data_IF_885358950606
#
_entry.id   IF_885358950606
#
_cell.length_a   1.000
_cell.length_b   1.000
_cell.length_c   1.000
_cell.angle_alpha   90.00
_cell.angle_beta   90.00
_cell.angle_gamma   90.00
#
_symmetry.space_group_name_H-M   'P 1'
#
loop_
_entity.id
_entity.type
_entity.pdbx_description
1 polymer ?
#
# COMPACT_ATOMS: atom_id res chain seq x y z
N UNK A 1 11.64 34.84 -20.97
CA UNK A 1 11.15 33.79 -20.95
C UNK A 1 9.77 33.86 -19.97
N UNK A 2 8.55 33.82 -20.54
CA UNK A 2 7.56 33.50 -19.89
C UNK A 2 7.70 33.10 -18.32
N UNK A 3 7.41 33.45 -17.23
CA UNK A 3 7.45 32.69 -16.12
C UNK A 3 6.00 32.44 -16.23
N UNK A 4 6.27 30.69 -16.37
CA UNK A 4 5.09 29.98 -16.57
C UNK A 4 4.39 29.59 -14.85
N UNK A 5 3.34 30.66 -14.61
CA UNK A 5 2.95 30.23 -13.43
C UNK A 5 2.73 29.19 -12.43
N UNK A 6 3.62 28.80 -11.96
CA UNK A 6 3.19 27.42 -11.22
C UNK A 6 1.81 27.30 -10.96
N UNK A 7 1.01 26.14 -11.29
CA UNK A 7 -0.44 25.97 -10.44
C UNK A 7 -0.26 25.29 -9.26
N UNK A 8 -0.66 26.01 -8.07
CA UNK A 8 -1.37 26.10 -7.08
C UNK A 8 -2.23 24.28 -6.53
N UNK A 9 -2.22 23.78 -5.84
CA UNK A 9 -2.74 22.82 -5.11
C UNK A 9 -4.30 23.42 -4.97
N UNK A 10 -4.65 24.21 -4.86
CA UNK A 10 -6.03 24.55 -4.61
C UNK A 10 -6.59 25.17 -6.45
N UNK A 11 -5.43 25.64 -6.94
CA UNK A 11 -6.27 25.44 -8.50
C UNK A 11 -6.55 24.40 -9.13
N UNK A 12 -5.64 23.41 -8.72
CA UNK A 12 -5.64 21.99 -9.24
C UNK A 12 -6.77 21.23 -8.98
N UNK A 13 -6.96 21.31 -7.74
CA UNK A 13 -8.44 20.84 -6.95
C UNK A 13 -9.22 21.65 -7.75
N UNK A 14 -9.81 23.04 -7.76
CA UNK A 14 -10.60 23.52 -8.17
C UNK A 14 -10.84 23.10 -10.04
N UNK A 15 -9.95 22.99 -10.73
CA UNK A 15 -10.24 22.58 -12.31
C UNK A 15 -10.22 21.44 -12.49
N UNK A 16 -9.37 20.56 -11.48
CA UNK A 16 -9.42 19.54 -12.13
C UNK A 16 -10.35 18.20 -11.49
N UNK A 17 -9.76 18.17 -9.69
CA UNK A 17 -11.07 17.39 -8.88
C UNK A 17 -12.35 18.04 -8.80
N UNK A 18 -12.27 19.53 -8.03
CA UNK A 18 -13.85 19.10 -7.95
C UNK A 18 -14.88 20.15 -9.07
N UNK A 19 -14.42 19.65 -10.75
CA UNK A 19 -14.95 19.85 -11.77
C UNK A 19 -15.68 18.32 -12.47
N UNK A 20 -15.27 17.52 -11.37
CA UNK A 20 -16.00 15.90 -11.48
C UNK A 20 -16.77 15.79 -10.55
N UNK A 21 -15.92 15.90 -9.00
CA UNK A 21 -16.98 15.74 -7.87
C UNK A 21 -16.52 16.59 -6.72
N UNK A 22 -17.41 16.84 -5.74
CA UNK A 22 -16.84 17.44 -4.62
C UNK A 22 -16.28 16.75 -3.70
N UNK A 23 -16.09 15.18 -4.37
CA UNK A 23 -15.81 14.20 -3.11
C UNK A 23 -14.87 13.83 -4.19
N UNK A 24 -14.23 13.38 -5.46
CA UNK A 24 -13.83 12.86 -6.39
C UNK A 24 -12.27 12.71 -5.73
N UNK A 25 -11.56 12.12 -5.72
CA UNK A 25 -10.19 11.58 -5.45
C UNK A 25 -9.93 10.03 -6.19
N UNK A 26 -8.90 10.48 -6.92
CA UNK A 26 -7.94 9.51 -7.92
C UNK A 26 -7.25 8.11 -7.23
N UNK A 27 -7.07 8.69 -6.02
CA UNK A 27 -6.51 7.32 -5.27
C UNK A 27 -7.37 6.04 -5.14
N UNK A 28 -8.60 6.36 -5.16
CA UNK A 28 -9.78 5.31 -4.88
C UNK A 28 -10.06 4.65 -5.93
N UNK A 29 -9.97 4.97 -7.23
CA UNK A 29 -9.51 4.32 -8.50
C UNK A 29 -8.04 3.70 -8.26
N UNK A 30 -6.73 4.35 -8.61
CA UNK A 30 -5.52 4.27 -8.72
C UNK A 30 -4.83 3.77 -7.98
N UNK A 31 -5.03 3.59 -6.52
CA UNK A 31 -3.80 3.86 -5.38
C UNK A 31 -5.01 2.33 -4.49
N UNK A 32 -3.94 1.55 -4.26
CA UNK A 32 -3.98 0.70 -2.98
C UNK A 32 -2.93 0.11 -2.29
N UNK A 33 -3.20 -0.01 -0.59
CA UNK A 33 -2.32 -0.90 0.00
C UNK A 33 -3.16 -2.08 0.17
N UNK A 34 -2.54 -3.38 0.07
CA UNK A 34 -3.07 -4.72 0.32
C UNK A 34 -1.94 -5.72 1.36
N UNK A 35 -2.62 -6.21 2.13
CA UNK A 35 -1.89 -6.89 3.13
C UNK A 35 -2.37 -8.45 2.89
N UNK A 36 -1.53 -9.14 2.22
CA UNK A 36 -2.33 -10.61 1.64
C UNK A 36 -2.09 -11.37 2.75
N UNK A 37 -1.41 -11.75 3.92
CA UNK A 37 -1.12 -12.45 4.74
C UNK A 37 -2.81 -12.15 5.71
N UNK A 38 -3.00 -11.06 5.98
CA UNK A 38 -4.45 -10.66 6.32
C UNK A 38 -5.60 -11.02 5.55
N UNK A 39 -5.39 -10.59 4.37
CA UNK A 39 -6.14 -10.54 3.53
C UNK A 39 -7.35 -9.14 3.32
N UNK A 40 -6.27 -7.92 3.85
CA UNK A 40 -7.02 -6.73 4.14
C UNK A 40 -6.40 -6.03 3.02
N UNK A 41 -7.44 -4.77 2.63
CA UNK A 41 -7.32 -3.65 1.41
C UNK A 41 -7.58 -2.72 2.26
N UNK A 42 -6.97 -1.73 1.43
CA UNK A 42 -7.75 0.38 1.64
C UNK A 42 -6.73 0.67 0.29
N UNK A 43 -7.64 1.95 0.16
CA UNK A 43 -7.12 2.78 -1.04
C UNK A 43 -6.11 3.71 -0.77
N UNK A 44 -5.97 4.01 0.38
CA UNK A 44 -4.62 4.65 0.81
C UNK A 44 -4.80 4.37 2.55
N UNK A 45 -3.83 5.48 2.98
CA UNK A 45 -3.41 4.69 4.33
C UNK A 45 -4.63 5.49 5.49
N UNK A 46 -5.77 6.06 5.11
CA UNK A 46 -6.14 7.01 5.70
C UNK A 46 -7.78 6.63 6.22
N UNK A 47 -8.49 5.48 5.30
CA UNK A 47 -9.66 4.65 5.65
C UNK A 47 -9.50 3.26 6.56
N UNK A 48 -9.93 3.51 7.18
CA UNK A 48 -9.71 1.38 8.23
C UNK A 48 -9.81 0.63 6.70
N UNK A 49 -8.66 -0.41 6.72
CA UNK A 49 -8.25 -1.94 5.97
C UNK A 49 -9.50 -2.29 6.15
N UNK A 50 -10.53 -3.09 4.87
CA UNK A 50 -11.30 -4.34 4.92
C UNK A 50 -11.26 -4.93 4.50
N UNK A 51 -11.60 -6.53 4.56
CA UNK A 51 -11.53 -7.64 4.12
C UNK A 51 -11.62 -7.94 2.62
N UNK A 52 -11.11 -8.10 2.03
CA UNK A 52 -11.20 -9.27 0.22
C UNK A 52 -11.72 -10.83 0.94
N UNK A 53 -13.01 -10.34 -0.25
CA UNK A 53 -13.93 -12.00 -0.29
C UNK A 53 -12.51 -12.43 -1.38
N UNK A 54 -12.64 -13.86 -0.56
CA UNK A 54 -12.29 -14.81 -1.07
C UNK A 54 -12.67 -15.72 -2.59
N UNK A 55 -13.99 -15.67 -2.02
CA UNK A 55 -14.84 -16.09 -3.40
C UNK A 55 -14.14 -15.16 -4.67
N UNK A 56 -14.47 -13.76 -4.18
CA UNK A 56 -14.05 -12.69 -5.43
C UNK A 56 -13.07 -13.12 -6.31
N UNK A 57 -12.11 -12.84 -5.20
CA UNK A 57 -10.51 -13.33 -6.19
C UNK A 57 -10.21 -14.56 -6.37
N UNK A 58 -10.72 -15.67 -6.38
CA UNK A 58 -11.05 -17.09 -6.90
C UNK A 58 -11.92 -16.87 -8.32
N UNK A 59 -12.49 -16.02 -8.34
CA UNK A 59 -13.89 -15.73 -9.47
C UNK A 59 -12.35 -14.78 -10.73
N UNK A 60 -11.92 -13.45 -10.00
CA UNK A 60 -11.25 -12.48 -10.38
C UNK A 60 -10.12 -12.16 -9.58
N UNK A 61 -9.14 -11.97 -10.03
CA UNK A 61 -7.83 -11.66 -8.91
C UNK A 61 -7.23 -10.55 -8.76
N UNK A 62 -7.89 -9.29 -9.98
CA UNK A 62 -8.44 -8.28 -9.50
C UNK A 62 -9.18 -7.60 -8.34
N UNK A 63 -10.10 -8.18 -7.85
CA UNK A 63 -10.99 -8.52 -6.82
C UNK A 63 -10.02 -7.84 -5.32
N UNK A 64 -8.65 -8.40 -5.53
CA UNK A 64 -7.74 -7.36 -4.30
C UNK A 64 -7.79 -6.03 -3.98
N UNK A 65 -7.74 -5.73 -5.66
CA UNK A 65 -8.52 -4.03 -5.53
C UNK A 65 -9.95 -3.65 -5.78
N UNK A 66 -10.46 -4.04 -6.72
CA UNK A 66 -11.80 -4.27 -7.11
C UNK A 66 -13.33 -4.56 -6.01
N UNK A 67 -12.60 -4.39 -4.67
CA UNK A 67 -13.46 -5.12 -3.78
C UNK A 67 -15.04 -4.35 -3.87
N UNK A 68 -16.30 -4.97 -3.58
CA UNK A 68 -17.53 -4.47 -3.63
C UNK A 68 -17.30 -3.05 -2.65
N UNK A 69 -16.75 -2.89 -1.53
CA UNK A 69 -16.76 -1.71 -0.52
C UNK A 69 -16.01 -0.73 -1.45
N UNK A 70 -15.08 -1.02 -2.40
CA UNK A 70 -14.58 0.20 -2.91
C UNK A 70 -15.22 0.77 -4.02
N UNK A 71 -16.07 -0.38 -5.18
CA UNK A 71 -17.07 0.31 -5.94
C UNK A 71 -18.28 1.07 -5.67
N UNK A 72 -18.63 0.81 -4.42
CA UNK A 72 -19.63 1.15 -3.75
C UNK A 72 -19.24 2.86 -3.81
N UNK A 73 -18.26 3.09 -2.71
CA UNK A 73 -16.91 4.13 -2.47
C UNK A 73 -16.74 5.20 -3.57
N UNK A 74 -16.52 4.74 -4.75
CA UNK A 74 -16.52 5.32 -6.13
C UNK A 74 -17.73 5.20 -6.49
N UNK A 75 -18.78 4.72 -6.35
CA UNK A 75 -20.03 5.26 -7.09
C UNK A 75 -20.42 6.33 -5.90
N UNK A 76 -20.23 6.36 -4.79
CA UNK A 76 -20.49 7.61 -3.84
C UNK A 76 -19.96 8.86 -4.31
N UNK A 77 -18.41 8.75 -4.35
CA UNK A 77 -17.79 9.77 -5.13
C UNK A 77 -18.04 10.30 -6.36
N UNK A 78 -18.35 9.71 -7.72
CA UNK A 78 -19.31 10.36 -8.69
C UNK A 78 -20.71 10.87 -8.46
N UNK A 79 -21.48 10.41 -7.47
CA UNK A 79 -22.39 11.22 -7.26
C UNK A 79 -22.29 12.17 -6.13
N UNK A 80 -21.13 12.97 -5.79
CA UNK A 80 -20.24 13.57 -5.03
C UNK A 80 -20.82 13.54 -3.63
N UNK A 81 -20.95 12.32 -3.14
CA UNK A 81 -21.38 11.84 -1.89
C UNK A 81 -19.79 11.51 -1.47
N UNK A 82 -19.70 11.78 0.28
CA UNK A 82 -18.26 11.89 0.53
C UNK A 82 -18.50 10.18 1.23
N UNK A 83 -17.94 9.33 0.50
CA UNK A 83 -17.39 8.19 1.56
C UNK A 83 -17.29 8.36 3.18
N UNK A 84 -17.76 7.56 4.06
CA UNK A 84 -17.60 7.65 5.84
C UNK A 84 -16.19 7.69 5.75
N UNK A 85 -15.30 6.40 4.92
CA UNK A 85 -13.92 5.69 5.31
C UNK A 85 -13.52 6.65 5.05
N UNK A 86 -13.23 7.94 4.45
CA UNK A 86 -12.44 9.15 3.68
C UNK A 86 -12.34 10.35 4.97
N UNK A 87 -13.13 9.96 5.84
CA UNK A 87 -13.41 11.55 6.77
C UNK A 87 -12.49 12.49 7.46
N UNK A 88 -10.78 11.37 7.11
CA UNK A 88 -9.81 12.38 7.43
C UNK A 88 -9.55 13.89 6.65
N UNK A 89 -9.71 13.22 5.31
CA UNK A 89 -9.96 14.37 4.13
C UNK A 89 -10.96 15.38 4.11
N UNK A 90 -12.07 15.08 4.68
CA UNK A 90 -13.20 15.69 4.83
C UNK A 90 -13.06 16.84 6.10
N UNK A 91 -12.47 16.60 6.79
CA UNK A 91 -12.54 16.95 8.33
C UNK A 91 -11.66 18.27 7.71
N UNK A 92 -10.59 18.11 7.72
CA UNK A 92 -9.45 18.81 6.93
C UNK A 92 -10.29 20.24 6.08
N UNK A 93 -10.82 19.36 4.47
CA UNK A 93 -11.52 20.58 3.70
C UNK A 93 -12.31 21.13 4.43
N UNK A 94 -12.99 20.99 5.61
CA UNK A 94 -14.08 21.32 6.07
C UNK A 94 -13.84 22.37 7.35
N UNK A 95 -12.75 22.35 7.51
CA UNK A 95 -11.96 23.64 8.64
C UNK A 95 -12.10 24.98 7.36
N UNK A 96 -11.88 25.03 6.31
CA UNK A 96 -12.04 26.08 5.48
C UNK A 96 -11.49 25.49 3.67
N UNK A 97 -11.98 26.83 2.97
CA UNK A 97 -12.32 26.26 1.53
C UNK A 97 -11.05 26.50 1.13
N UNK A 98 -9.83 26.90 1.12
CA UNK A 98 -8.34 26.49 1.19
C UNK A 98 -7.89 25.94 1.74
N UNK A 99 -8.36 25.23 2.45
CA UNK A 99 -7.58 23.71 3.33
C UNK A 99 -7.42 22.53 1.98
N UNK A 100 -6.37 22.14 2.04
CA UNK A 100 -5.94 21.05 0.90
C UNK A 100 -5.86 19.89 1.73
N UNK A 101 -6.72 18.42 1.79
CA UNK A 101 -6.53 17.69 2.27
C UNK A 101 -5.51 16.41 1.12
N UNK A 102 -5.23 15.28 1.85
CA UNK A 102 -3.92 14.12 1.50
C UNK A 102 -4.58 13.54 -0.29
N UNK A 103 -6.06 13.82 -0.55
CA UNK A 103 -6.90 13.47 -1.53
C UNK A 103 -6.71 14.04 -2.40
N UNK A 104 -6.08 15.67 -3.05
CA UNK A 104 -5.80 16.46 -3.81
C UNK A 104 -4.52 15.91 -4.28
N UNK A 105 -3.05 15.58 -3.39
CA UNK A 105 -1.92 15.10 -3.28
C UNK A 105 -1.67 13.57 -3.96
N UNK A 106 -2.33 13.02 -3.64
CA UNK A 106 -2.78 11.96 -4.29
C UNK A 106 -3.74 11.46 -5.06
N UNK A 107 -4.41 12.33 -5.80
CA UNK A 107 -4.83 12.37 -6.97
C UNK A 107 -3.85 13.02 -8.17
N UNK A 108 -3.20 14.21 -7.55
CA UNK A 108 -2.30 14.69 -8.51
C UNK A 108 -1.39 14.28 -9.14
N UNK A 109 -0.94 12.90 -8.57
CA UNK A 109 0.24 12.40 -8.99
C UNK A 109 -0.28 11.13 -10.10
N UNK A 110 -1.79 11.38 -10.83
CA UNK A 110 -2.18 10.67 -11.74
C UNK A 110 -2.05 11.36 -12.90
N UNK A 111 -2.33 11.29 -14.34
CA UNK A 111 -2.55 12.08 -15.56
C UNK A 111 -3.95 12.13 -15.66
N UNK A 112 -4.26 13.57 -15.53
CA UNK A 112 -5.88 13.95 -15.85
C UNK A 112 -6.55 13.10 -16.73
N UNK A 113 -6.16 12.40 -18.00
CA UNK A 113 -6.53 11.86 -18.86
C UNK A 113 -7.35 10.41 -18.03
N UNK A 114 -6.49 9.90 -17.33
CA UNK A 114 -6.83 8.96 -16.24
C UNK A 114 -7.58 8.91 -15.39
N UNK A 115 -8.18 10.67 -14.57
CA UNK A 115 -8.98 10.77 -14.13
C UNK A 115 -10.43 11.02 -14.60
N UNK A 116 -10.08 11.15 -16.01
CA UNK A 116 -11.23 11.93 -16.31
C UNK A 116 -11.80 10.41 -17.09
N UNK A 117 -11.38 9.45 -17.39
CA UNK A 117 -11.63 7.83 -17.65
C UNK A 117 -12.21 7.40 -16.40
N UNK A 118 -11.39 7.42 -15.26
CA UNK A 118 -12.07 7.17 -13.70
C UNK A 118 -13.33 7.51 -13.72
N UNK A 119 -13.42 8.67 -13.76
CA UNK A 119 -15.03 9.73 -13.97
C UNK A 119 -15.88 9.20 -14.27
N UNK A 120 -15.76 9.17 -15.72
CA UNK A 120 -16.93 8.53 -16.60
C UNK A 120 -17.01 7.22 -16.48
N UNK A 121 -15.95 6.34 -15.72
CA UNK A 121 -16.32 5.38 -16.21
C UNK A 121 -17.27 4.50 -15.28
N UNK A 122 -18.14 3.35 -14.99
CA UNK A 122 -19.23 2.83 -13.83
C UNK A 122 -18.20 2.49 -12.86
N UNK A 123 -18.60 2.84 -11.93
CA UNK A 123 -17.69 2.43 -10.70
C UNK A 123 -17.99 1.08 -10.82
N UNK A 124 -18.90 -0.04 -11.14
CA UNK A 124 -18.95 -1.30 -10.73
C UNK A 124 -17.90 -2.08 -11.67
N UNK A 125 -16.81 -1.10 -12.48
CA UNK A 125 -16.23 -1.65 -13.52
C UNK A 125 -14.67 -1.73 -12.71
N UNK A 126 -14.08 -2.90 -13.28
CA UNK A 126 -12.78 -2.89 -12.66
C UNK A 126 -11.42 -2.21 -13.13
N UNK A 127 -10.78 -1.33 -12.21
CA UNK A 127 -9.69 -0.64 -12.33
C UNK A 127 -8.00 -1.52 -12.44
N UNK A 128 -7.40 -1.42 -12.57
CA UNK A 128 -5.86 -2.08 -12.45
C UNK A 128 -5.04 -0.35 -12.07
N UNK A 129 -4.47 -0.61 -10.77
CA UNK A 129 -3.65 0.03 -10.48
C UNK A 129 -2.54 1.06 -11.12
N UNK A 130 -2.05 2.15 -10.72
CA UNK A 130 -1.16 2.77 -11.18
C UNK A 130 0.14 2.90 -9.31
N UNK A 131 -0.35 2.72 -8.83
CA UNK A 131 0.50 2.65 -7.18
C UNK A 131 0.00 2.00 -6.34
N UNK A 132 0.73 0.70 -6.18
CA UNK A 132 0.74 -0.22 -4.86
C UNK A 132 1.47 -0.15 -4.27
N UNK A 133 1.06 -0.74 -2.69
CA UNK A 133 1.57 -0.86 -1.48
C UNK A 133 1.05 -2.26 -1.66
N UNK A 134 2.06 -3.45 -0.98
CA UNK A 134 2.10 -4.74 -0.82
C UNK A 134 3.11 -5.08 0.32
N UNK A 135 1.96 -6.15 1.12
CA UNK A 135 2.58 -6.85 2.42
C UNK A 135 2.36 -8.59 2.19
N UNK A 136 2.75 -8.90 1.99
CA UNK A 136 2.86 -10.41 1.61
C UNK A 136 2.59 -11.17 3.10
N UNK A 137 3.65 -10.56 4.18
CA UNK A 137 3.69 -11.75 5.05
C UNK A 137 4.27 -10.40 6.43
N UNK A 138 4.21 -11.33 7.71
CA UNK A 138 4.38 -10.05 8.75
C UNK A 138 6.09 -10.90 9.68
N UNK A 139 6.35 -11.36 8.61
CA UNK A 139 7.92 -11.96 8.97
C UNK A 139 8.91 -10.90 9.16
N UNK A 140 9.32 -11.25 10.54
CA UNK A 140 10.10 -10.01 10.89
C UNK A 140 11.32 -10.67 11.80
N UNK A 141 12.35 -10.16 11.69
CA UNK A 141 13.43 -10.68 12.93
C UNK A 141 13.77 -9.57 13.74
N UNK A 142 13.26 -8.26 14.06
CA UNK A 142 13.13 -6.77 14.78
C UNK A 142 11.67 -6.87 14.95
N UNK A 143 11.64 -6.48 16.58
CA UNK A 143 10.75 -6.42 17.44
C UNK A 143 11.05 -4.48 17.59
N UNK A 144 10.99 -3.73 16.68
CA UNK A 144 11.02 -1.78 16.51
C UNK A 144 10.00 -1.74 17.32
N UNK A 145 10.30 -0.52 17.71
CA UNK A 145 9.66 0.70 19.14
C UNK A 145 8.67 1.16 18.57
N UNK A 146 8.63 1.37 17.13
CA UNK A 146 7.51 1.96 16.30
C UNK A 146 6.75 1.12 15.63
N UNK A 147 6.79 -0.36 15.69
CA UNK A 147 6.24 -1.40 15.22
C UNK A 147 5.11 -2.13 15.90
N UNK A 148 4.59 -3.34 15.53
CA UNK A 148 3.31 -3.66 16.58
C UNK A 148 3.21 -5.09 15.86
N UNK A 149 2.47 -6.23 16.65
CA UNK A 149 2.43 -7.91 16.06
C UNK A 149 1.64 -7.52 14.59
N UNK A 150 0.65 -6.83 14.44
CA UNK A 150 0.28 -6.71 13.28
C UNK A 150 1.42 -6.71 11.74
N UNK A 151 2.23 -6.06 12.19
CA UNK A 151 3.48 -6.32 11.43
C UNK A 151 4.72 -6.76 11.56
N UNK A 152 5.22 -7.13 13.05
CA UNK A 152 6.25 -8.31 12.59
C UNK A 152 5.60 -9.43 13.63
N UNK A 153 6.28 -10.84 13.26
CA UNK A 153 6.17 -12.05 14.08
C UNK A 153 7.00 -12.08 14.76
N UNK A 154 7.90 -10.80 15.49
CA UNK A 154 9.25 -11.13 16.40
C UNK A 154 8.30 -10.75 18.06
N UNK A 155 7.42 -9.18 17.40
CA UNK A 155 6.64 -8.74 18.47
C UNK A 155 5.39 -9.78 18.90
N UNK A 156 4.68 -10.52 17.88
CA UNK A 156 3.85 -12.06 18.21
C UNK A 156 4.39 -12.70 19.07
N UNK A 157 6.03 -12.95 18.61
CA UNK A 157 6.58 -14.17 19.64
C UNK A 157 6.60 -13.53 20.99
N UNK A 158 7.43 -12.39 21.14
CA UNK A 158 7.22 -11.61 22.77
C UNK A 158 6.41 -11.62 23.54
N UNK A 159 5.21 -11.32 23.30
CA UNK A 159 3.57 -11.05 23.62
C UNK A 159 3.03 -12.73 23.48
N UNK A 160 3.45 -13.40 23.06
CA UNK A 160 2.99 -14.87 23.63
C UNK A 160 3.96 -15.69 24.84
N UNK A 161 5.35 -14.77 24.36
CA UNK A 161 6.14 -15.64 25.39
C UNK A 161 6.15 -14.63 26.93
N UNK A 162 6.04 -13.59 26.65
CA UNK A 162 6.18 -12.81 28.31
C UNK A 162 4.92 -12.20 28.75
N UNK A 163 3.82 -12.29 27.96
CA UNK A 163 2.30 -11.90 28.08
C UNK A 163 2.06 -10.31 27.46
N UNK A 164 1.39 -10.19 27.57
CA UNK A 164 0.38 -8.83 26.92
C UNK A 164 0.94 -7.29 27.95
N UNK A 165 1.37 -6.67 27.04
CA UNK A 165 1.23 -5.16 27.95
C UNK A 165 0.34 -4.51 28.66
N UNK A 166 -0.19 -5.06 29.79
CA UNK A 166 -1.50 -4.16 30.34
C UNK A 166 -1.53 -3.36 30.77
N UNK A 167 -0.34 -3.03 30.77
CA UNK A 167 -0.42 -1.25 31.60
C UNK A 167 -0.02 -0.44 30.78
N UNK A 168 -0.30 -0.56 29.33
CA UNK A 168 -0.29 0.67 28.22
C UNK A 168 -1.54 0.93 28.04
N UNK A 169 -1.60 1.69 27.97
CA UNK A 169 -2.88 2.85 27.45
C UNK A 169 -3.89 2.38 25.67
N UNK A 170 -4.55 1.44 25.88
CA UNK A 170 -4.68 0.86 23.64
C UNK A 170 -5.79 2.13 23.46
N UNK A 171 -5.12 2.53 21.87
CA UNK A 171 -5.46 3.31 21.21
C UNK A 171 -6.92 2.96 20.62
N UNK A 172 -7.54 1.63 20.95
CA UNK A 172 -8.45 0.41 20.44
C UNK A 172 -7.96 -0.62 19.66
N UNK A 173 -6.44 -0.49 19.29
CA UNK A 173 -6.44 -1.57 18.59
C UNK A 173 -5.94 -3.10 18.98
N UNK A 174 -5.55 -2.40 20.33
CA UNK A 174 -5.03 -3.60 21.38
C UNK A 174 -4.09 -4.40 20.94
N UNK A 175 -2.88 -4.27 19.77
CA UNK A 175 -1.64 -4.54 19.59
C UNK A 175 -0.94 -4.89 20.76
N UNK A 176 -0.50 -4.19 21.63
CA UNK A 176 0.36 -4.87 23.09
C UNK A 176 -0.43 -5.41 23.84
N UNK A 177 -1.86 -5.06 24.42
CA UNK A 177 -2.61 -5.53 25.70
C UNK A 177 -3.09 -6.55 25.75
N UNK A 178 -3.66 -7.27 24.36
CA UNK A 178 -3.82 -8.48 24.05
C UNK A 178 -3.30 -9.66 23.21
N UNK A 179 -3.55 -10.66 23.54
CA UNK A 179 -3.00 -11.84 23.01
C UNK A 179 -3.59 -12.48 21.24
N UNK A 180 -2.97 -11.53 20.12
CA UNK A 180 -3.46 -11.97 19.02
C UNK A 180 -2.87 -12.32 18.27
N UNK A 181 -3.62 -13.60 17.61
CA UNK A 181 -3.00 -14.72 16.67
C UNK A 181 -4.00 -14.53 15.10
N UNK A 182 -5.16 -13.54 15.21
CA UNK A 182 -5.89 -13.51 14.34
C UNK A 182 -5.71 -11.92 13.21
N UNK A 183 -4.43 -11.62 13.53
CA UNK A 183 -3.96 -10.50 12.51
C UNK A 183 -4.12 -10.97 10.68
N UNK A 184 -3.19 -12.35 11.02
CA UNK A 184 -2.61 -12.85 9.90
C UNK A 184 -3.35 -14.04 9.79
N UNK A 185 -4.10 -14.55 8.95
CA UNK A 185 -4.61 -15.62 8.44
C UNK A 185 -4.14 -16.69 7.57
N UNK A 186 -2.82 -16.24 7.21
CA UNK A 186 -2.24 -17.14 6.62
C UNK A 186 -0.23 -17.40 6.77
N UNK A 187 -0.21 -18.30 7.53
CA UNK A 187 1.27 -18.10 8.25
C UNK A 187 2.86 -18.15 7.15
N UNK A 188 3.78 -18.36 7.34
CA UNK A 188 4.26 -18.70 6.08
C UNK A 188 5.07 -19.77 5.70
N UNK A 189 4.77 -20.18 4.62
CA UNK A 189 4.67 -21.61 4.35
C UNK A 189 3.88 -22.16 4.13
N UNK A 190 2.28 -21.42 4.53
CA UNK A 190 0.96 -22.02 4.40
C UNK A 190 0.59 -21.46 2.52
N UNK A 191 -0.39 -21.83 2.23
CA UNK A 191 -1.47 -21.16 0.62
C UNK A 191 -1.50 -20.38 1.01
N UNK A 192 -1.17 -19.37 0.41
CA UNK A 192 -1.83 -18.24 0.57
C UNK A 192 -2.91 -18.17 -0.73
N UNK A 193 -4.13 -17.94 -0.81
CA UNK A 193 -5.27 -17.10 -1.77
C UNK A 193 -4.71 -16.11 -2.16
N UNK A 194 -4.72 -15.33 -1.61
CA UNK A 194 -4.25 -13.97 -1.56
C UNK A 194 -3.04 -13.63 -2.69
N UNK A 195 -2.25 -14.20 -2.34
CA UNK A 195 -0.83 -14.77 -2.72
C UNK A 195 -0.78 -14.83 -4.28
N UNK A 196 -1.56 -15.87 -4.31
CA UNK A 196 -1.74 -16.37 -5.67
C UNK A 196 -2.32 -15.60 -6.48
N UNK A 197 -3.66 -15.30 -5.73
CA UNK A 197 -4.34 -13.84 -6.95
C UNK A 197 -3.75 -12.79 -7.12
N UNK A 198 -2.53 -12.59 -6.36
CA UNK A 198 -1.82 -11.41 -6.43
C UNK A 198 -0.82 -11.38 -7.78
N UNK A 199 -0.05 -12.84 -7.81
CA UNK A 199 0.48 -13.00 -8.91
C UNK A 199 -0.23 -13.30 -10.21
N UNK A 200 -1.44 -14.13 -10.33
CA UNK A 200 -2.26 -14.03 -11.11
C UNK A 200 -2.49 -13.19 -12.03
N UNK A 201 -2.54 -11.65 -11.23
CA UNK A 201 -3.04 -10.98 -11.45
C UNK A 201 -1.73 -9.80 -11.69
N UNK A 202 -0.70 -10.25 -11.54
CA UNK A 202 0.45 -9.69 -11.79
C UNK A 202 1.00 -10.00 -13.28
N UNK A 203 1.41 -11.18 -14.11
CA UNK A 203 1.19 -11.42 -14.92
C UNK A 203 0.45 -11.63 -15.60
N UNK A 204 -1.13 -11.49 -15.83
CA UNK A 204 -1.69 -10.89 -16.84
C UNK A 204 -2.17 -9.38 -16.99
N UNK A 205 -2.13 -8.56 -16.01
CA UNK A 205 -1.81 -7.23 -16.86
C UNK A 205 -1.38 -6.20 -15.23
N UNK A 206 -1.85 -6.22 -14.55
CA UNK A 206 -0.80 -5.31 -12.86
C UNK A 206 0.62 -4.99 -13.49
N UNK A 207 1.19 -5.69 -13.89
CA UNK A 207 2.50 -5.78 -13.99
C UNK A 207 3.12 -4.35 -15.50
N UNK A 208 2.02 -4.12 -16.31
CA UNK A 208 1.29 -3.10 -17.46
C UNK A 208 1.07 -2.43 -17.32
N UNK A 209 0.86 -1.96 -16.11
CA UNK A 209 -0.81 -0.30 -16.15
C UNK A 209 0.32 0.09 -14.75
N UNK A 210 1.11 -1.05 -14.08
CA UNK A 210 1.81 -0.16 -12.57
C UNK A 210 2.74 0.81 -12.64
N UNK A 211 2.86 2.00 -11.98
CA UNK A 211 3.74 2.85 -12.15
C UNK A 211 4.51 2.42 -11.00
N UNK A 212 4.19 2.40 -9.98
CA UNK A 212 5.02 1.97 -8.47
C UNK A 212 4.51 0.58 -7.91
N UNK A 213 5.80 -0.09 -7.60
CA UNK A 213 5.03 -1.14 -6.54
C UNK A 213 6.07 -0.85 -5.19
N UNK A 214 5.43 -1.10 -4.26
CA UNK A 214 6.14 -0.71 -2.43
C UNK A 214 5.65 -1.83 -2.29
N UNK A 215 6.66 -2.81 -1.67
CA UNK A 215 7.10 -3.67 -0.68
C UNK A 215 7.35 -3.39 0.47
N UNK A 216 6.29 -3.87 1.27
CA UNK A 216 6.62 -3.50 2.83
C UNK A 216 6.20 -4.85 3.95
N UNK A 217 5.68 -5.03 4.83
CA UNK A 217 5.04 -5.74 5.70
C UNK A 217 6.15 -5.76 6.91
N UNK A 218 5.97 -6.73 7.28
CA UNK A 218 6.99 -7.50 8.43
C UNK A 218 8.80 -7.14 7.43
N UNK A 219 9.74 -7.88 7.37
CA UNK A 219 10.90 -7.45 6.92
C UNK A 219 10.84 -8.82 5.16
N UNK A 220 10.64 -7.77 4.35
CA UNK A 220 10.19 -7.76 2.61
C UNK A 220 10.46 -9.38 2.56
N UNK A 221 12.37 -9.01 2.61
CA UNK A 221 13.45 -9.90 2.11
C UNK A 221 13.71 -11.24 2.51
N UNK A 222 12.56 -11.06 3.49
CA UNK A 222 12.40 -12.06 4.86
C UNK A 222 11.73 -13.54 4.28
N UNK A 223 10.47 -12.78 2.87
CA UNK A 223 9.16 -13.54 2.61
C UNK A 223 9.49 -14.21 0.93
N UNK A 224 9.15 -15.39 1.06
CA UNK A 224 9.57 -16.03 -0.06
C UNK A 224 8.92 -15.72 -1.59
N UNK A 225 7.65 -14.99 -1.02
CA UNK A 225 7.11 -14.25 -1.96
C UNK A 225 7.18 -13.22 -2.58
N UNK A 226 8.33 -12.14 -1.49
CA UNK A 226 9.01 -11.04 -2.16
C UNK A 226 9.92 -11.66 -3.31
N UNK A 227 11.05 -13.25 -3.06
CA UNK A 227 11.59 -12.97 -3.89
C UNK A 227 10.97 -13.70 -5.22
N UNK A 228 10.17 -14.73 -5.05
CA UNK A 228 9.37 -14.75 -5.88
C UNK A 228 9.46 -13.91 -7.34
N UNK A 229 8.55 -12.64 -6.88
CA UNK A 229 8.84 -11.55 -7.13
C UNK A 229 9.70 -10.87 -7.88
N UNK A 230 10.95 -10.64 -7.00
CA UNK A 230 12.12 -10.63 -7.82
C UNK A 230 12.64 -11.52 -8.86
N UNK A 231 12.41 -12.63 -8.60
CA UNK A 231 12.73 -13.83 -9.67
C UNK A 231 12.20 -13.04 -11.23
N UNK A 232 10.50 -12.98 -11.02
CA UNK A 232 9.70 -12.70 -11.67
C UNK A 232 10.19 -11.41 -12.80
N UNK A 233 10.36 -10.13 -12.17
CA UNK A 233 11.47 -9.16 -12.71
C UNK A 233 12.92 -9.54 -13.35
N UNK A 234 14.14 -10.26 -12.82
CA UNK A 234 14.86 -11.06 -13.24
C UNK A 234 14.61 -11.82 -14.53
N UNK A 235 13.61 -12.45 -14.70
CA UNK A 235 13.18 -13.42 -16.20
C UNK A 235 12.67 -12.55 -16.81
N UNK A 236 11.96 -11.53 -16.58
CA UNK A 236 10.97 -10.56 -17.58
C UNK A 236 11.68 -9.09 -17.78
N UNK A 237 12.74 -9.30 -17.64
CA UNK A 237 13.61 -7.75 -17.56
C UNK A 237 13.37 -6.85 -18.82
N UNK A 238 12.52 -5.65 -18.81
CA UNK A 238 12.04 -4.83 -19.82
C UNK A 238 10.69 -5.36 -20.41
N UNK A 239 9.66 -6.12 -19.59
CA UNK A 239 8.52 -6.43 -19.89
C UNK A 239 7.93 -5.58 -19.13
N UNK A 240 8.39 -5.23 -17.99
CA UNK A 240 7.35 -3.81 -16.99
C UNK A 240 8.52 -2.63 -16.59
N UNK A 241 7.41 -1.74 -17.20
CA UNK A 241 7.93 0.11 -16.41
C UNK A 241 7.92 0.55 -15.30
N UNK A 242 7.38 -0.51 -14.29
CA UNK A 242 7.23 -0.25 -12.81
C UNK A 242 8.56 0.06 -12.33
N UNK A 243 8.16 1.19 -11.37
CA UNK A 243 9.39 1.34 -10.22
C UNK A 243 8.96 0.66 -9.25
N UNK A 244 10.30 -0.41 -8.63
CA UNK A 244 10.70 -0.77 -7.07
C UNK A 244 11.21 -0.07 -6.33
N UNK A 245 10.24 -0.04 -5.28
CA UNK A 245 10.31 0.30 -3.88
C UNK A 245 11.05 -0.63 -3.03
N UNK A 246 11.48 -1.02 -1.80
CA UNK A 246 11.34 -1.40 -1.10
C UNK A 246 11.59 -1.33 0.38
N UNK A 247 11.52 -1.31 1.22
CA UNK A 247 11.42 -1.20 2.70
C UNK A 247 11.90 -2.53 3.67
N UNK A 248 13.34 -2.58 3.74
CA UNK A 248 14.00 -3.22 3.85
C UNK A 248 14.22 -2.91 5.76
N UNK A 249 14.62 -3.90 6.61
CA UNK A 249 15.34 -3.58 7.81
C UNK A 249 17.00 -3.66 7.85
N UNK A 250 17.36 -4.14 6.23
CA UNK A 250 18.93 -4.70 6.10
C UNK A 250 19.73 -5.70 6.93
N UNK A 251 19.20 -6.29 8.05
CA UNK A 251 19.20 -6.76 9.11
C UNK A 251 20.32 -7.70 8.00
N UNK A 252 20.98 -8.84 9.45
CA UNK A 252 21.85 -9.62 9.00
C UNK A 252 21.69 -11.25 8.38
N UNK A 253 20.43 -11.35 8.49
CA UNK A 253 19.53 -12.27 7.65
C UNK A 253 18.75 -12.06 6.34
N UNK A 254 19.40 -10.77 5.59
CA UNK A 254 19.05 -10.82 4.32
C UNK A 254 19.95 -10.85 3.42
N UNK A 255 19.24 -11.26 2.27
CA UNK A 255 20.44 -11.82 1.41
C UNK A 255 20.83 -10.28 -0.03
N UNK A 256 21.50 -9.62 0.69
CA UNK A 256 21.92 -8.45 -0.15
C UNK A 256 22.12 -9.18 -1.43
N UNK A 257 23.42 -9.57 -1.54
CA UNK A 257 24.05 -10.11 -2.67
C UNK A 257 23.14 -10.46 -3.78
N UNK A 258 21.76 -11.52 -2.99
CA UNK A 258 20.93 -12.23 -3.63
C UNK A 258 19.95 -11.23 -4.43
N UNK A 259 19.69 -10.17 -3.65
CA UNK A 259 19.03 -8.89 -4.25
C UNK A 259 19.37 -7.81 -5.36
N UNK A 260 20.96 -7.80 -5.36
CA UNK A 260 21.62 -7.18 -6.32
C UNK A 260 21.86 -7.94 -7.21
N UNK A 261 21.90 -9.21 -7.43
CA UNK A 261 21.88 -9.87 -8.50
C UNK A 261 20.09 -10.12 -9.37
N UNK A 262 19.53 -10.02 -8.70
CA UNK A 262 18.40 -9.88 -9.21
C UNK A 262 17.37 -8.72 -9.54
N UNK A 263 18.08 -7.38 -9.45
CA UNK A 263 17.67 -6.20 -9.79
C UNK A 263 18.63 -5.69 -11.14
N UNK A 264 17.47 -5.16 -11.98
CA UNK A 264 17.59 -4.93 -13.47
C UNK A 264 17.97 -3.60 -13.85
N UNK A 265 17.23 -2.92 -12.98
CA UNK A 265 17.08 -1.42 -13.04
C UNK A 265 17.37 -0.74 -11.46
N UNK A 266 17.53 0.12 -11.22
CA UNK A 266 17.64 1.19 -10.03
C UNK A 266 16.43 0.89 -9.24
N UNK A 267 15.92 0.76 -7.89
CA UNK A 267 15.63 0.45 -7.07
C UNK A 267 15.44 1.37 -6.01
N UNK A 268 14.51 1.76 -5.56
CA UNK A 268 14.25 2.75 -4.06
C UNK A 268 14.36 1.78 -3.13
N UNK A 269 15.58 1.70 -2.28
CA UNK A 269 15.64 1.20 -1.29
C UNK A 269 14.79 1.96 0.08
N UNK A 270 14.62 1.64 0.86
CA UNK A 270 13.93 2.66 1.90
C UNK A 270 14.49 1.74 3.40
N UNK A 271 15.35 2.24 4.27
CA UNK A 271 16.19 1.33 5.47
C UNK A 271 15.51 2.31 6.26
N UNK A 272 14.97 1.36 7.03
CA UNK A 272 14.71 1.85 8.67
C UNK A 272 15.77 1.38 9.72
N UNK A 273 17.15 1.69 9.87
CA UNK A 273 17.86 1.50 10.95
C UNK A 273 17.41 1.57 12.38
N UNK A 274 17.37 0.27 12.74
CA UNK A 274 17.03 0.18 14.41
C UNK A 274 17.35 -0.36 15.36
N UNK A 275 18.96 -0.19 15.16
CA UNK A 275 19.93 -0.52 15.75
C UNK A 275 19.86 0.26 17.00
N UNK A 276 19.16 -0.06 18.43
CA UNK A 276 20.03 0.46 19.83
C UNK A 276 20.10 1.98 19.90
N UNK A 277 19.72 2.31 20.73
CA UNK A 277 20.14 3.62 21.24
C UNK A 277 20.40 4.81 20.41
N UNK A 278 19.67 6.14 20.14
CA UNK A 278 20.18 7.41 20.05
C UNK A 278 20.24 7.62 18.61
N UNK A 279 19.92 6.92 17.54
CA UNK A 279 19.86 7.75 16.12
C UNK A 279 19.26 7.21 14.96
N UNK A 280 17.80 7.60 15.14
CA UNK A 280 17.13 7.14 13.59
C UNK A 280 18.44 8.01 12.16
N UNK A 281 19.18 7.63 11.64
CA UNK A 281 19.29 8.37 10.14
C UNK A 281 18.81 7.21 9.35
N UNK A 282 17.69 7.95 8.72
CA UNK A 282 16.82 7.38 7.56
C UNK A 282 18.10 7.73 6.26
N UNK A 283 18.73 6.36 6.20
CA UNK A 283 19.40 6.90 5.11
C UNK A 283 18.44 6.48 3.40
N UNK A 284 18.18 7.64 2.51
CA UNK A 284 17.83 7.30 1.13
C UNK A 284 19.23 6.87 0.41
N UNK A 285 19.30 5.85 0.26
CA UNK A 285 20.03 5.09 -0.34
C UNK A 285 19.50 4.81 -1.98
N UNK A 286 19.79 6.03 -2.65
CA UNK A 286 19.49 5.97 -3.75
C UNK A 286 20.85 5.33 -4.80
N UNK A 287 21.03 3.99 -5.01
CA UNK A 287 22.03 3.58 -5.76
C UNK A 287 21.40 3.40 -7.33
N UNK A 288 22.28 4.45 -7.37
CA UNK A 288 22.04 4.41 -9.16
C UNK A 288 23.57 3.48 -9.69
N UNK A 289 23.22 2.72 -10.26
CA UNK A 289 24.24 1.42 -11.24
C UNK A 289 24.03 2.23 -12.60
#
# INVERSE_FOLDING_TARGET
>A
MENKKIETNLEYKQRVIDTKSKSFCGAKWYNATIWLGSGMTTSCHHPLPHKIDIDDIQRKPSALHNTQRKKMEREQMQRGERPAGCEYCWKIEDIGRDNISDRVYKTKIFPEEDLNYAFRTPASEDFNLRTLEISFDRTCQFACSYCNPAFSSTWVKDINTNGPYTDLVSDGRNHFTHIHDNSQLFKFGQDNPYAEAFFKWWESDLHKTLDELRITGGEPLMSGYTWQLLDWFKMNRGKSQTRLAINSNLGAQVDLDRLFESLDAPIDLYTSNVNCVAYTLCVLLTLCV
#
